data_IF_719041043464
#
_entry.id   IF_719041043464
#
_cell.length_a   1.000
_cell.length_b   1.000
_cell.length_c   1.000
_cell.angle_alpha   90.00
_cell.angle_beta   90.00
_cell.angle_gamma   90.00
#
_symmetry.space_group_name_H-M   'P 1'
#
loop_
_entity.id
_entity.type
_entity.pdbx_description
1 polymer ?
#
# COMPACT_ATOMS: atom_id res chain seq x y z
N UNK A 1 12.59 14.75 -15.83
CA UNK A 1 12.50 14.34 -14.22
C UNK A 1 11.49 14.51 -13.51
N UNK A 2 10.58 13.61 -12.90
CA UNK A 2 9.61 13.58 -11.92
C UNK A 2 9.70 14.36 -11.00
N UNK A 3 9.16 15.40 -9.97
CA UNK A 3 9.72 15.91 -9.21
C UNK A 3 9.36 15.22 -8.11
N UNK A 4 10.82 15.49 -7.30
CA UNK A 4 10.77 14.50 -6.09
C UNK A 4 9.50 13.85 -5.22
N UNK A 5 8.76 15.03 -5.19
CA UNK A 5 7.97 15.39 -4.12
C UNK A 5 6.54 14.69 -4.65
N UNK A 6 6.51 14.31 -6.07
CA UNK A 6 4.97 13.96 -6.57
C UNK A 6 4.42 12.73 -6.02
N UNK A 7 2.95 12.97 -5.29
CA UNK A 7 2.81 11.37 -4.65
C UNK A 7 1.63 10.27 -5.35
N UNK A 8 1.17 11.52 -6.54
CA UNK A 8 0.29 10.83 -7.41
C UNK A 8 1.02 10.23 -8.43
N UNK A 9 1.42 8.81 -8.91
CA UNK A 9 2.23 8.14 -9.29
C UNK A 9 1.05 7.34 -10.26
N UNK A 10 1.99 7.43 -11.65
CA UNK A 10 1.77 6.19 -12.45
C UNK A 10 2.54 4.92 -12.57
N UNK A 11 1.48 3.85 -12.96
CA UNK A 11 2.44 2.43 -12.97
C UNK A 11 4.02 2.84 -13.11
N UNK A 12 4.36 3.02 -14.28
CA UNK A 12 5.72 3.35 -14.75
C UNK A 12 6.58 4.19 -13.84
N UNK A 13 6.14 4.97 -13.03
CA UNK A 13 6.41 5.89 -11.93
C UNK A 13 6.81 5.26 -10.65
N UNK A 14 6.15 4.70 -10.60
CA UNK A 14 5.92 4.09 -9.44
C UNK A 14 6.95 2.58 -9.46
N UNK A 15 6.86 1.63 -10.63
CA UNK A 15 7.84 0.96 -10.67
C UNK A 15 9.21 1.42 -10.81
N UNK A 16 9.12 2.57 -11.62
CA UNK A 16 11.34 3.00 -11.19
C UNK A 16 11.48 3.80 -10.19
N UNK A 17 10.30 4.09 -9.42
CA UNK A 17 10.47 4.07 -7.54
C UNK A 17 11.00 2.63 -7.28
N UNK A 18 10.22 1.73 -7.53
CA UNK A 18 10.67 0.08 -6.66
C UNK A 18 12.01 -0.27 -7.07
N UNK A 19 12.53 0.60 -8.12
CA UNK A 19 13.86 -0.15 -9.05
C UNK A 19 13.60 -0.98 -9.87
N UNK A 20 12.13 -1.42 -10.44
CA UNK A 20 11.59 -2.16 -11.60
C UNK A 20 11.48 -2.00 -12.38
N UNK A 21 12.33 -2.65 -13.74
CA UNK A 21 11.98 -2.65 -15.18
C UNK A 21 10.25 -2.10 -15.29
N UNK A 22 9.56 -1.23 -16.01
CA UNK A 22 8.39 -1.60 -16.66
C UNK A 22 7.42 -2.37 -16.98
N UNK A 23 8.41 -3.49 -17.25
CA UNK A 23 7.05 -5.09 -17.39
C UNK A 23 7.04 -5.80 -16.13
N UNK A 24 7.60 -5.95 -15.11
CA UNK A 24 7.57 -6.43 -14.35
C UNK A 24 6.93 -6.15 -13.14
N UNK A 25 6.28 -4.47 -12.78
CA UNK A 25 4.88 -4.50 -12.28
C UNK A 25 3.36 -5.07 -13.18
N UNK A 26 3.34 -5.07 -14.54
CA UNK A 26 2.44 -5.83 -14.99
C UNK A 26 1.99 -7.35 -14.45
N UNK A 27 3.06 -8.00 -14.16
CA UNK A 27 2.55 -9.67 -13.43
C UNK A 27 2.50 -9.73 -12.11
N UNK A 28 3.14 -8.81 -11.01
CA UNK A 28 3.37 -8.63 -9.65
C UNK A 28 1.97 -7.40 -9.60
N UNK A 29 1.82 -6.79 -10.28
CA UNK A 29 0.78 -5.63 -9.78
C UNK A 29 -0.64 -7.10 -9.26
N UNK A 30 -0.92 -7.69 -10.21
CA UNK A 30 -2.32 -8.26 -9.71
C UNK A 30 -2.35 -9.00 -8.63
N UNK A 31 -1.13 -10.16 -8.24
CA UNK A 31 -0.93 -10.63 -6.94
C UNK A 31 -0.61 -9.55 -5.71
N UNK A 32 0.02 -8.32 -6.00
CA UNK A 32 -0.25 -7.44 -4.95
C UNK A 32 -1.64 -6.96 -4.49
N UNK A 33 -2.18 -6.41 -5.72
CA UNK A 33 -3.91 -6.24 -5.35
C UNK A 33 -4.35 -7.38 -4.16
N UNK A 34 -4.33 -8.43 -4.97
CA UNK A 34 -5.17 -9.45 -3.84
C UNK A 34 -4.23 -9.47 -2.66
N UNK A 35 -3.32 -8.87 -2.48
CA UNK A 35 -2.78 -8.80 -1.06
C UNK A 35 -3.09 -7.49 -0.21
N UNK A 36 -3.63 -6.36 -0.48
CA UNK A 36 -4.67 -5.24 -0.79
C UNK A 36 -2.99 -3.92 -0.63
N UNK A 37 -2.45 -4.53 -2.13
CA UNK A 37 -1.84 -2.69 -2.77
C UNK A 37 -3.22 -2.04 -3.25
N UNK A 38 -2.49 -0.83 -3.33
CA UNK A 38 -3.46 0.70 -2.93
C UNK A 38 -3.78 0.36 -4.51
N UNK A 39 -5.06 0.57 -4.94
CA UNK A 39 -5.54 0.52 -6.46
C UNK A 39 -4.88 2.10 -6.70
N UNK A 40 -5.42 2.17 -8.38
CA UNK A 40 -5.63 3.10 -8.99
C UNK A 40 -6.91 4.48 -8.93
N UNK A 41 -6.34 5.29 -8.34
CA UNK A 41 -7.79 6.79 -7.93
C UNK A 41 -7.97 7.06 -9.37
N UNK A 42 -9.46 6.77 -9.87
CA UNK A 42 -10.34 7.49 -10.89
C UNK A 42 -9.77 8.93 -10.76
N UNK A 43 -9.96 9.74 -9.61
CA UNK A 43 -10.62 11.00 -9.74
C UNK A 43 -8.94 11.66 -9.62
N UNK A 44 -7.80 11.07 -9.38
CA UNK A 44 -6.41 11.15 -9.92
C UNK A 44 -5.73 10.99 -11.11
N UNK A 45 -6.29 11.13 -12.41
CA UNK A 45 -6.15 9.68 -13.46
C UNK A 45 -5.63 8.74 -13.80
N UNK A 46 -6.36 7.49 -13.02
CA UNK A 46 -5.90 6.36 -12.43
C UNK A 46 -4.55 5.96 -12.17
N UNK A 47 -4.16 7.12 -10.77
CA UNK A 47 -2.63 7.14 -10.54
C UNK A 47 -2.89 6.38 -9.15
N UNK A 48 -1.62 5.83 -8.51
CA UNK A 48 -1.70 5.22 -7.22
C UNK A 48 -0.74 5.84 -6.31
N UNK A 49 -1.46 6.21 -5.31
CA UNK A 49 -0.63 7.01 -4.03
C UNK A 49 0.10 6.57 -3.33
N UNK A 50 1.42 7.34 -3.92
CA UNK A 50 2.82 6.59 -3.56
C UNK A 50 2.86 6.30 -2.25
N UNK A 51 2.67 7.10 -1.08
CA UNK A 51 2.90 7.07 0.41
C UNK A 51 1.63 5.82 0.85
N UNK A 52 0.50 5.54 0.00
CA UNK A 52 -0.10 4.31 0.37
C UNK A 52 0.96 2.78 0.05
N UNK A 53 1.17 2.89 -0.97
CA UNK A 53 2.20 1.81 -1.85
C UNK A 53 3.00 1.88 -0.83
N UNK A 54 4.10 2.36 0.04
CA UNK A 54 5.32 2.82 0.34
C UNK A 54 5.12 2.13 2.08
N UNK A 55 3.63 2.74 2.66
CA UNK A 55 3.54 2.12 3.78
C UNK A 55 2.76 0.43 3.81
N UNK A 56 2.54 0.49 2.51
CA UNK A 56 2.60 -1.40 2.23
C UNK A 56 3.50 -2.43 2.62
N UNK A 57 4.64 -1.43 1.74
CA UNK A 57 5.54 -2.34 1.40
C UNK A 57 6.39 -2.50 2.82
N UNK A 58 6.05 -1.00 3.78
CA UNK A 58 7.16 -1.26 5.06
C UNK A 58 6.20 -1.99 5.83
N UNK A 59 4.53 -2.34 5.88
CA UNK A 59 4.31 -3.09 6.38
C UNK A 59 4.78 -4.97 5.91
N UNK A 60 5.13 -5.02 5.15
CA UNK A 60 5.05 -6.24 4.42
C UNK A 60 6.41 -6.49 4.74
N UNK A 61 7.15 -5.65 4.74
CA UNK A 61 8.86 -5.77 5.58
C UNK A 61 9.48 -5.63 6.47
N UNK A 62 8.18 -5.62 7.65
CA UNK A 62 8.36 -5.24 9.00
C UNK A 62 8.74 -4.00 9.37
N UNK A 63 9.12 -3.04 8.44
CA UNK A 63 9.40 -1.41 9.03
C UNK A 63 8.39 -0.60 9.51
N UNK A 64 7.07 -0.63 9.51
CA UNK A 64 5.71 -0.40 10.25
C UNK A 64 5.67 -1.31 11.11
N UNK A 65 5.12 -0.99 12.36
CA UNK A 65 4.71 -1.96 13.46
C UNK A 65 3.28 -2.24 13.06
N UNK A 66 3.24 -3.57 12.66
CA UNK A 66 1.78 -3.72 12.33
C UNK A 66 1.08 -3.33 13.33
N UNK A 67 0.41 -2.28 12.92
CA UNK A 67 -0.89 -2.27 14.18
C UNK A 67 -1.82 -3.54 13.24
N UNK A 68 -1.68 -4.40 13.06
CA UNK A 68 -2.69 -5.66 13.89
C UNK A 68 -3.75 -4.49 15.02
N UNK A 69 -4.62 -4.06 13.99
CA UNK A 69 -5.70 -4.03 14.71
C UNK A 69 -6.06 -4.77 15.58
N UNK A 70 -5.31 -4.64 17.06
CA UNK A 70 -5.74 -4.90 17.93
C UNK A 70 -6.75 -5.42 18.05
N UNK A 71 -7.56 -6.60 17.74
CA UNK A 71 -9.04 -7.37 17.81
C UNK A 71 -9.40 -6.94 18.54
N UNK A 72 -10.93 -5.41 18.19
CA UNK A 72 -11.06 -4.94 19.61
C UNK A 72 -11.38 -5.80 20.57
N UNK A 73 -10.43 -5.66 21.57
CA UNK A 73 -10.66 -6.49 22.44
C UNK A 73 -11.59 -7.49 23.22
N UNK A 74 -11.79 -8.60 23.25
CA UNK A 74 -12.71 -9.15 23.63
C UNK A 74 -13.71 -8.59 24.49
N UNK A 75 -14.94 -8.09 24.82
CA UNK A 75 -15.69 -7.55 25.68
C UNK A 75 -15.12 -8.46 26.81
N UNK A 76 -14.93 -7.60 28.17
CA UNK A 76 -14.22 -8.05 29.48
C UNK A 76 -15.42 -8.92 30.09
N UNK A 77 -15.06 -10.12 30.70
CA UNK A 77 -16.28 -10.68 31.40
C UNK A 77 -17.20 -9.38 32.32
N UNK A 78 -18.67 -10.15 32.16
CA UNK A 78 -19.25 -9.34 32.46
C UNK A 78 -19.84 -9.79 33.88
N UNK A 79 -19.24 -9.04 34.60
CA UNK A 79 -19.74 -9.68 36.16
C UNK A 79 -21.05 -8.80 36.46
N UNK A 80 -21.90 -9.10 36.28
CA UNK A 80 -23.01 -8.84 37.04
C UNK A 80 -23.71 -9.16 38.26
N UNK A 81 -23.65 -8.78 38.92
CA UNK A 81 -23.43 -9.18 40.77
C UNK A 81 -24.72 -8.72 40.79
#
# INVERSE_FOLDING_TARGET
>A
MASTNAVFLTEAQVAARMGLSTDQPKAALPALTKSGFPTPDPLFFNRRYWPACEAFLDRRYGLTESTVQANPGLDGEERWN
#
